data_IF_299733581837
#
_entry.id   IF_299733581837
#
_cell.length_a   1.000
_cell.length_b   1.000
_cell.length_c   1.000
_cell.angle_alpha   90.00
_cell.angle_beta   90.00
_cell.angle_gamma   90.00
#
_symmetry.space_group_name_H-M   'P 1'
#
loop_
_entity.id
_entity.type
_entity.pdbx_description
1 polymer ?
#
# COMPACT_ATOMS: atom_id res chain seq x y z
N UNK A 1 48.01 141.44 17.47
CA UNK A 1 46.74 141.21 17.13
C UNK A 1 45.78 140.08 17.14
N UNK A 2 44.96 139.99 17.84
CA UNK A 2 44.13 139.21 17.45
C UNK A 2 43.75 138.19 17.01
N UNK A 3 43.73 136.88 17.01
CA UNK A 3 42.92 135.57 16.71
C UNK A 3 42.74 134.99 15.30
N UNK A 4 42.81 133.52 15.42
CA UNK A 4 43.29 132.59 15.03
C UNK A 4 42.05 131.68 14.29
N UNK A 5 42.52 130.48 14.71
CA UNK A 5 41.04 129.51 14.50
C UNK A 5 41.17 128.45 13.71
N UNK A 6 41.93 128.66 12.19
CA UNK A 6 41.91 127.71 11.19
C UNK A 6 43.30 126.94 11.64
N UNK A 7 44.21 126.85 11.78
CA UNK A 7 45.47 126.16 12.09
C UNK A 7 45.57 125.25 13.64
N UNK A 8 44.21 126.01 14.26
CA UNK A 8 43.91 124.98 15.94
C UNK A 8 42.75 124.25 15.54
N UNK A 9 42.03 124.62 14.58
CA UNK A 9 41.27 123.19 14.53
C UNK A 9 41.57 122.49 13.97
N UNK A 10 42.35 122.42 12.73
CA UNK A 10 43.20 122.04 11.69
C UNK A 10 44.13 120.94 12.46
N UNK A 11 44.76 121.58 13.53
CA UNK A 11 45.25 120.32 14.50
C UNK A 11 44.30 119.45 15.70
N UNK A 12 43.17 120.30 15.50
CA UNK A 12 42.40 119.28 16.84
C UNK A 12 41.94 118.44 15.91
N UNK A 13 41.65 118.23 14.89
CA UNK A 13 41.06 117.86 13.94
C UNK A 13 42.04 116.93 13.23
N UNK A 14 43.02 116.88 13.31
CA UNK A 14 44.22 116.20 12.77
C UNK A 14 45.03 114.77 13.74
N UNK A 15 44.46 116.38 15.11
CA UNK A 15 45.02 115.02 16.66
C UNK A 15 44.02 114.29 16.83
N UNK A 16 42.29 114.50 16.45
CA UNK A 16 41.35 114.16 17.15
C UNK A 16 41.30 112.39 15.68
N UNK A 17 42.04 112.41 14.27
CA UNK A 17 42.23 111.67 13.77
C UNK A 17 43.27 110.47 13.97
N UNK A 18 44.38 111.29 14.72
CA UNK A 18 45.67 110.67 15.36
C UNK A 18 45.00 110.11 16.10
N UNK A 19 44.33 110.58 17.62
CA UNK A 19 44.04 110.45 18.43
C UNK A 19 42.91 109.61 18.23
N UNK A 20 42.58 108.54 17.30
CA UNK A 20 42.14 107.32 17.93
C UNK A 20 40.26 107.37 18.21
N UNK A 21 39.51 108.42 17.86
CA UNK A 21 38.33 108.84 17.53
C UNK A 21 37.22 108.39 16.56
N UNK A 22 37.58 107.66 15.88
CA UNK A 22 36.56 106.55 14.89
C UNK A 22 36.98 105.25 15.12
N UNK A 23 36.96 104.76 16.95
CA UNK A 23 36.95 103.41 17.18
C UNK A 23 35.07 102.88 17.08
N UNK A 24 34.56 102.96 15.82
CA UNK A 24 33.31 101.93 15.73
C UNK A 24 33.76 101.16 16.46
N UNK A 25 33.35 100.75 17.79
CA UNK A 25 33.09 99.67 18.72
C UNK A 25 32.58 98.52 17.89
N UNK A 26 32.99 98.13 17.01
CA UNK A 26 32.86 96.39 16.27
C UNK A 26 33.23 95.76 17.20
N UNK A 27 33.39 95.58 18.55
CA UNK A 27 33.87 94.43 19.04
C UNK A 27 32.61 93.69 18.92
N UNK A 28 31.81 93.99 19.37
CA UNK A 28 30.61 93.09 19.60
C UNK A 28 29.71 92.34 18.41
N UNK A 29 30.28 93.47 17.29
CA UNK A 29 30.06 92.53 15.54
C UNK A 29 31.00 91.21 15.75
N UNK A 30 32.64 91.79 15.97
CA UNK A 30 33.55 90.88 15.84
C UNK A 30 33.54 89.44 16.87
N UNK A 31 32.57 89.67 18.10
CA UNK A 31 32.50 88.58 18.73
C UNK A 31 31.13 87.81 18.31
N UNK A 32 29.85 88.01 17.58
CA UNK A 32 29.47 87.66 16.96
C UNK A 32 29.56 86.97 15.47
N UNK A 33 30.73 87.46 14.74
CA UNK A 33 31.32 86.71 13.31
C UNK A 33 32.18 85.61 13.95
N UNK A 34 33.47 85.75 15.37
CA UNK A 34 33.82 84.29 15.73
C UNK A 34 33.17 83.16 16.66
N UNK A 35 31.63 83.59 16.88
CA UNK A 35 30.62 83.01 17.19
C UNK A 35 30.03 81.89 16.33
N UNK A 36 29.70 82.65 14.80
CA UNK A 36 29.32 81.94 13.92
C UNK A 36 30.33 81.23 12.79
N UNK A 37 31.61 81.67 13.28
CA UNK A 37 32.54 80.82 12.93
C UNK A 37 32.62 79.75 13.29
N UNK A 38 32.70 80.27 14.95
CA UNK A 38 32.42 78.62 15.87
C UNK A 38 31.91 77.82 15.46
N UNK A 39 30.74 77.76 15.23
CA UNK A 39 29.01 77.47 14.92
C UNK A 39 29.21 76.59 13.45
N UNK A 40 29.80 77.16 12.80
CA UNK A 40 29.84 76.84 11.15
C UNK A 40 31.18 75.84 11.10
N UNK A 41 31.71 75.48 12.03
CA UNK A 41 33.14 74.53 11.92
C UNK A 41 32.63 73.70 12.89
N UNK A 42 31.80 73.90 13.55
CA UNK A 42 30.66 72.87 14.20
C UNK A 42 29.70 72.01 13.59
N UNK A 43 28.89 72.72 12.60
CA UNK A 43 28.54 72.14 11.80
C UNK A 43 28.98 70.90 10.94
N UNK A 44 30.06 71.98 10.37
CA UNK A 44 31.28 71.30 9.37
C UNK A 44 31.43 69.64 9.58
N UNK A 45 32.22 69.78 11.25
CA UNK A 45 32.41 68.42 11.69
C UNK A 45 31.11 67.70 12.06
N UNK A 46 30.16 68.00 12.37
CA UNK A 46 28.90 67.31 12.51
C UNK A 46 28.41 66.40 11.10
N UNK A 47 28.55 67.34 9.82
CA UNK A 47 28.10 66.70 9.03
C UNK A 47 29.10 66.08 8.37
N UNK A 48 30.23 65.77 8.86
CA UNK A 48 31.14 65.08 8.26
C UNK A 48 31.42 63.54 9.09
N UNK A 49 30.50 63.70 10.49
CA UNK A 49 30.42 62.84 11.35
C UNK A 49 29.58 61.89 10.85
N UNK A 50 28.21 62.87 10.39
CA UNK A 50 27.20 62.13 9.55
C UNK A 50 27.40 61.30 8.32
N UNK A 51 27.94 61.82 7.44
CA UNK A 51 28.61 61.51 6.18
C UNK A 51 29.19 60.08 6.26
N UNK A 52 30.49 59.84 7.40
CA UNK A 52 30.75 58.55 7.58
C UNK A 52 29.68 57.67 8.55
N UNK A 53 28.48 57.89 9.04
CA UNK A 53 27.38 57.18 10.00
C UNK A 53 26.69 56.42 8.84
N UNK A 54 25.90 57.23 7.62
CA UNK A 54 25.75 56.76 6.42
C UNK A 54 26.22 56.38 5.67
N UNK A 55 27.64 56.26 5.91
CA UNK A 55 28.25 55.69 4.50
C UNK A 55 28.23 54.25 5.37
N UNK A 56 28.62 53.65 6.55
CA UNK A 56 28.32 52.57 7.57
C UNK A 56 27.03 51.46 7.44
N UNK A 57 26.12 52.54 7.99
CA UNK A 57 24.80 52.01 7.36
C UNK A 57 24.53 51.26 6.49
N UNK A 58 24.60 52.34 4.77
CA UNK A 58 24.83 51.83 3.56
C UNK A 58 25.63 50.02 3.62
N UNK A 59 27.09 50.42 4.11
CA UNK A 59 27.76 48.96 3.68
C UNK A 59 26.67 47.96 4.62
N UNK A 60 26.07 48.32 5.62
CA UNK A 60 25.43 47.52 6.39
C UNK A 60 23.98 46.75 5.69
N UNK A 61 23.45 47.51 5.00
CA UNK A 61 22.13 47.73 4.19
C UNK A 61 22.72 46.44 3.08
N UNK A 62 24.08 46.83 1.75
CA UNK A 62 24.48 45.95 1.03
C UNK A 62 24.92 44.39 1.80
N UNK A 63 24.84 44.23 3.29
CA UNK A 63 25.48 43.14 3.40
C UNK A 63 24.09 42.75 3.59
N UNK A 64 22.73 42.93 4.34
CA UNK A 64 21.76 42.21 4.52
C UNK A 64 20.82 41.92 3.48
N UNK A 65 21.30 42.86 2.06
CA UNK A 65 20.68 42.53 0.99
C UNK A 65 21.24 41.41 0.63
N UNK A 66 22.59 40.84 0.46
CA UNK A 66 23.47 40.01 0.21
C UNK A 66 22.70 38.36 1.10
N UNK A 67 22.77 38.69 2.36
CA UNK A 67 21.96 37.53 2.94
C UNK A 67 20.54 36.95 2.49
N UNK A 68 19.78 38.81 2.64
CA UNK A 68 18.03 38.17 1.68
C UNK A 68 18.53 37.45 0.69
N UNK A 69 19.30 37.97 -0.15
CA UNK A 69 19.20 36.87 -1.44
C UNK A 69 19.86 35.59 -1.24
N UNK A 70 20.83 35.63 -0.30
CA UNK A 70 20.82 33.70 -0.22
C UNK A 70 19.60 33.10 0.73
N UNK A 71 19.29 33.58 1.36
CA UNK A 71 17.97 32.92 1.86
C UNK A 71 16.39 32.98 1.29
N UNK A 72 16.39 33.82 0.12
CA UNK A 72 15.75 33.24 -0.90
C UNK A 72 15.47 32.64 -2.22
N UNK A 73 17.24 32.27 -2.32
CA UNK A 73 17.93 30.94 -3.43
C UNK A 73 17.71 30.10 -2.41
N UNK A 74 18.08 29.90 -1.12
CA UNK A 74 17.49 28.35 -0.20
C UNK A 74 16.05 28.33 -0.14
N UNK A 75 15.18 28.99 0.39
CA UNK A 75 13.82 29.06 0.49
C UNK A 75 13.43 28.37 -1.14
N UNK A 76 13.78 29.12 -2.33
CA UNK A 76 13.21 28.12 -3.56
C UNK A 76 13.72 26.71 -3.80
N UNK A 77 15.38 26.27 -3.06
CA UNK A 77 15.37 25.03 -3.34
C UNK A 77 14.79 24.18 -2.65
N UNK A 78 14.23 24.52 -1.09
CA UNK A 78 13.30 24.13 -0.13
C UNK A 78 12.08 23.37 -0.66
N UNK A 79 11.26 24.75 -1.52
CA UNK A 79 10.68 24.51 -2.10
C UNK A 79 10.30 23.34 -2.82
N UNK A 80 11.25 23.66 -4.06
CA UNK A 80 11.71 22.53 -4.97
C UNK A 80 11.57 20.67 -4.58
N UNK A 81 12.29 20.88 -3.58
CA UNK A 81 12.32 19.75 -2.94
C UNK A 81 11.52 19.35 -1.96
N UNK A 82 10.45 19.93 -1.20
CA UNK A 82 8.94 20.16 -1.15
C UNK A 82 8.04 19.45 -1.96
N UNK A 83 8.06 20.27 -3.62
CA UNK A 83 7.60 19.94 -4.14
C UNK A 83 7.79 18.19 -5.06
N UNK A 84 9.34 17.99 -5.40
CA UNK A 84 9.59 16.68 -5.66
C UNK A 84 9.31 15.42 -4.32
N UNK A 85 9.15 15.61 -2.97
CA UNK A 85 8.84 14.82 -2.19
C UNK A 85 7.28 14.53 -2.40
N UNK A 86 6.50 15.65 -2.25
CA UNK A 86 5.03 15.52 -2.33
C UNK A 86 5.07 14.52 -3.40
N UNK A 87 5.24 14.79 -4.97
CA UNK A 87 5.00 13.67 -6.15
C UNK A 87 5.83 12.14 -5.53
N UNK A 88 6.78 12.40 -4.77
CA UNK A 88 6.74 10.81 -4.52
C UNK A 88 5.52 10.09 -3.64
N UNK A 89 5.33 11.09 -2.48
CA UNK A 89 4.24 10.45 -1.29
C UNK A 89 3.50 10.12 -2.30
N UNK A 90 2.82 10.93 -3.06
CA UNK A 90 1.25 10.82 -4.15
C UNK A 90 1.29 9.28 -5.03
N UNK A 91 2.95 9.07 -5.85
CA UNK A 91 3.34 7.91 -6.44
C UNK A 91 3.62 6.29 -5.54
N UNK A 92 3.92 6.36 -4.00
CA UNK A 92 3.67 5.56 -3.12
C UNK A 92 2.16 5.20 -2.57
N UNK A 93 1.31 6.50 -2.46
CA UNK A 93 0.06 6.27 -1.95
C UNK A 93 -0.94 5.64 -3.42
N UNK A 94 -0.38 5.58 -4.43
CA UNK A 94 -1.50 5.13 -5.70
C UNK A 94 -0.52 3.85 -5.80
N UNK A 95 0.84 3.38 -5.66
CA UNK A 95 1.04 2.28 -5.48
C UNK A 95 0.63 1.52 -4.27
N UNK A 96 0.22 1.89 -3.50
CA UNK A 96 -0.15 1.26 -1.96
C UNK A 96 -1.66 1.20 -2.30
N UNK A 97 -2.66 1.45 -2.63
CA UNK A 97 -4.21 1.48 -3.16
C UNK A 97 -3.95 0.39 -4.38
N UNK A 98 -3.16 0.37 -5.49
CA UNK A 98 -3.15 -0.99 -5.84
C UNK A 98 -3.06 -1.86 -5.65
N UNK A 99 -2.08 -1.95 -4.19
CA UNK A 99 -1.60 -3.09 -3.88
C UNK A 99 -2.64 -3.71 -3.04
N UNK A 100 -3.50 -2.94 -2.23
CA UNK A 100 -5.03 -2.98 -1.27
C UNK A 100 -6.01 -3.73 -2.42
N UNK A 101 -6.38 -3.03 -3.24
CA UNK A 101 -7.04 -3.48 -4.40
C UNK A 101 -6.48 -5.09 -5.24
N UNK A 102 -5.68 -5.11 -5.14
CA UNK A 102 -4.83 -6.71 -6.00
C UNK A 102 -5.89 -7.67 -4.99
N UNK A 103 -5.17 -7.60 -3.45
CA UNK A 103 -5.23 -7.83 -2.35
C UNK A 103 -6.60 -8.06 -2.28
N UNK A 104 -7.57 -7.31 -2.29
CA UNK A 104 -9.41 -7.32 -1.94
C UNK A 104 -9.90 -8.84 -2.85
N UNK A 105 -9.11 -8.08 -4.80
CA UNK A 105 -9.91 -9.25 -5.73
C UNK A 105 -9.44 -10.60 -5.48
N UNK A 106 -8.29 -10.68 -4.76
CA UNK A 106 -7.49 -11.71 -4.50
C UNK A 106 -8.72 -12.91 -3.43
N UNK A 107 -9.29 -11.97 -2.65
CA UNK A 107 -9.75 -12.19 -1.47
C UNK A 107 -11.18 -12.77 -1.90
N UNK A 108 -11.71 -12.03 -2.92
CA UNK A 108 -13.00 -12.59 -3.03
C UNK A 108 -13.25 -13.77 -4.79
N UNK A 109 -11.52 -14.21 -5.10
CA UNK A 109 -11.32 -15.34 -5.76
C UNK A 109 -10.81 -16.50 -4.76
N UNK A 110 -10.39 -16.52 -3.47
CA UNK A 110 -10.59 -17.53 -2.35
C UNK A 110 -11.94 -17.96 -1.70
N UNK A 111 -13.18 -16.58 -1.87
CA UNK A 111 -13.99 -16.92 -1.82
C UNK A 111 -14.91 -18.10 -2.29
N UNK A 112 -14.86 -17.59 -3.53
CA UNK A 112 -15.58 -18.17 -4.59
C UNK A 112 -14.80 -19.67 -5.14
N UNK A 113 -13.52 -19.80 -4.53
CA UNK A 113 -13.11 -21.34 -4.35
C UNK A 113 -13.75 -21.70 -3.24
N UNK A 114 -13.47 -21.39 -2.49
CA UNK A 114 -14.30 -22.27 -0.82
C UNK A 114 -15.33 -22.68 -0.85
N UNK A 115 -16.55 -21.93 -1.63
CA UNK A 115 -17.39 -22.03 -1.86
C UNK A 115 -17.86 -22.76 -3.10
N UNK A 116 -17.12 -23.14 -4.01
CA UNK A 116 -17.12 -24.54 -4.65
C UNK A 116 -16.54 -25.61 -3.95
N UNK A 117 -15.32 -26.08 -3.31
CA UNK A 117 -14.82 -26.80 -2.17
C UNK A 117 -15.93 -27.62 -1.28
N UNK A 118 -17.19 -26.38 -0.79
CA UNK A 118 -18.10 -26.66 0.10
C UNK A 118 -18.95 -27.59 -0.63
N UNK A 119 -19.33 -26.92 -2.08
CA UNK A 119 -20.27 -27.79 -3.11
C UNK A 119 -19.78 -29.47 -2.94
N UNK A 120 -18.24 -29.21 -3.74
CA UNK A 120 -17.95 -30.44 -3.96
C UNK A 120 -17.32 -31.51 -2.58
N UNK A 121 -17.48 -31.08 -1.36
CA UNK A 121 -17.63 -31.99 -0.62
C UNK A 121 -18.68 -31.99 -0.06
N UNK A 122 -19.74 -31.74 -0.75
CA UNK A 122 -21.59 -32.52 -0.43
C UNK A 122 -21.59 -32.79 -1.41
N UNK A 123 -21.45 -32.85 -2.51
CA UNK A 123 -21.66 -34.13 -3.35
C UNK A 123 -20.41 -35.60 -2.97
N UNK A 124 -19.60 -35.03 -2.69
CA UNK A 124 -18.79 -36.54 -2.52
C UNK A 124 -19.42 -36.94 -1.34
N UNK A 125 -20.02 -36.39 -0.13
CA UNK A 125 -20.96 -37.01 0.94
C UNK A 125 -21.65 -37.73 0.27
N UNK A 126 -23.12 -37.25 -0.38
CA UNK A 126 -24.20 -37.97 -1.05
C UNK A 126 -23.95 -38.88 -2.04
N UNK A 127 -22.50 -39.22 -2.51
CA UNK A 127 -22.14 -40.03 -3.52
C UNK A 127 -21.62 -40.99 -2.60
N UNK A 128 -21.13 -40.64 -1.70
CA UNK A 128 -20.45 -42.12 -1.01
C UNK A 128 -21.62 -42.78 0.48
N UNK A 129 -22.88 -42.64 0.09
CA UNK A 129 -24.14 -42.58 1.64
C UNK A 129 -24.56 -43.00 -0.07
N UNK A 130 -24.89 -42.82 -1.20
CA UNK A 130 -25.65 -43.76 -2.53
C UNK A 130 -24.89 -44.75 -2.57
N UNK A 131 -23.35 -44.96 -2.86
CA UNK A 131 -22.34 -46.17 -2.89
C UNK A 131 -22.72 -47.32 -1.63
N UNK A 132 -22.69 -47.01 -0.30
CA UNK A 132 -23.61 -47.64 0.71
C UNK A 132 -24.60 -47.84 0.52
N UNK A 133 -25.88 -46.95 0.35
CA UNK A 133 -27.09 -48.42 -0.01
C UNK A 133 -27.09 -48.60 -1.31
N UNK A 134 -26.09 -48.49 -2.29
CA UNK A 134 -25.99 -49.69 -3.73
C UNK A 134 -25.36 -50.59 -3.26
N UNK A 135 -24.77 -50.57 -2.12
CA UNK A 135 -23.56 -52.30 -1.40
C UNK A 135 -24.94 -52.80 -0.44
N UNK A 136 -25.88 -52.14 0.18
CA UNK A 136 -26.70 -52.69 1.35
C UNK A 136 -27.76 -53.45 0.25
N UNK A 137 -28.02 -53.44 -0.52
CA UNK A 137 -28.96 -53.54 -1.75
C UNK A 137 -28.57 -54.86 -2.91
N UNK A 138 -27.21 -54.90 -3.30
CA UNK A 138 -26.56 -55.48 -3.26
C UNK A 138 -26.43 -56.97 -2.65
N UNK A 139 -26.13 -56.65 -1.20
CA UNK A 139 -25.55 -57.65 -0.02
C UNK A 139 -27.19 -58.30 0.07
N UNK A 140 -28.69 -57.48 -0.31
CA UNK A 140 -29.55 -57.86 0.01
C UNK A 140 -30.30 -58.65 -0.99
N UNK A 141 -29.93 -58.60 -2.42
CA UNK A 141 -30.22 -59.23 -3.36
C UNK A 141 -29.26 -60.30 -3.76
N UNK A 142 -28.22 -60.42 -3.30
CA UNK A 142 -27.15 -61.83 -2.86
C UNK A 142 -27.75 -62.63 -1.94
N UNK A 143 -28.16 -62.43 -1.12
CA UNK A 143 -29.02 -63.45 -0.07
C UNK A 143 -30.28 -63.68 0.08
N UNK A 144 -31.42 -62.61 -0.97
CA UNK A 144 -32.52 -63.11 -1.68
C UNK A 144 -32.11 -64.00 -2.50
N UNK A 145 -31.41 -64.08 -3.37
CA UNK A 145 -30.95 -65.62 -4.54
C UNK A 145 -30.61 -66.40 -3.69
N UNK A 146 -29.76 -66.58 -2.80
CA UNK A 146 -29.60 -67.92 -1.75
C UNK A 146 -30.49 -68.48 -1.43
N UNK A 147 -31.41 -67.22 -0.46
CA UNK A 147 -32.58 -68.20 0.17
C UNK A 147 -33.62 -68.44 -0.99
N UNK A 148 -33.97 -68.16 -2.27
CA UNK A 148 -34.47 -69.09 -3.44
C UNK A 148 -34.03 -70.07 -3.93
N UNK A 149 -32.60 -70.63 -3.73
CA UNK A 149 -32.31 -71.88 -4.29
C UNK A 149 -32.99 -73.31 -4.30
N UNK A 150 -33.43 -73.91 -4.73
CA UNK A 150 -33.72 -75.56 -4.47
C UNK A 150 -33.00 -75.94 -3.53
N UNK A 151 -33.85 -76.50 -2.46
CA UNK A 151 -32.87 -76.90 -1.47
C UNK A 151 -33.55 -78.84 -1.95
N UNK A 152 -32.96 -79.79 -2.64
CA UNK A 152 -32.87 -80.91 -3.02
C UNK A 152 -32.04 -81.83 -2.51
N UNK A 153 -31.46 -81.56 -1.07
CA UNK A 153 -30.68 -82.03 0.02
C UNK A 153 -31.60 -83.61 0.15
N UNK A 154 -30.66 -84.78 0.30
CA UNK A 154 -31.42 -86.24 0.56
C UNK A 154 -32.25 -86.35 -0.44
N UNK A 155 -32.59 -85.92 -1.58
CA UNK A 155 -33.99 -86.41 -2.37
C UNK A 155 -33.22 -87.34 -3.18
N UNK A 156 -34.08 -88.04 -3.22
CA UNK A 156 -34.25 -89.40 -5.12
C UNK A 156 -34.69 -88.56 -5.85
N UNK A 157 -33.46 -88.56 -6.79
CA UNK A 157 -33.62 -87.97 -7.70
C UNK A 157 -33.00 -89.20 -8.74
N UNK A 158 -32.90 -89.99 -8.59
CA UNK A 158 -32.58 -91.66 -9.04
C UNK A 158 -33.58 -91.83 -10.54
N UNK A 159 -33.06 -91.80 -11.69
CA UNK A 159 -33.32 -91.45 -12.91
C UNK A 159 -34.01 -90.85 -13.63
N UNK A 160 -33.63 -89.42 -12.96
CA UNK A 160 -34.50 -87.97 -12.92
C UNK A 160 -34.12 -87.51 -14.38
N UNK A 161 -34.85 -86.93 -15.48
CA UNK A 161 -34.88 -86.04 -16.59
C UNK A 161 -34.27 -84.53 -16.18
N UNK A 162 -33.29 -84.37 -16.34
CA UNK A 162 -32.90 -83.10 -15.76
C UNK A 162 -32.11 -82.27 -16.89
N UNK A 163 -32.21 -82.77 -17.81
CA UNK A 163 -31.12 -82.13 -19.71
C UNK A 163 -31.95 -80.95 -19.55
N UNK A 164 -31.10 -79.74 -19.75
CA UNK A 164 -31.79 -78.63 -20.17
C UNK A 164 -32.13 -77.75 -18.42
N UNK A 165 -31.94 -78.74 -17.82
CA UNK A 165 -32.22 -77.85 -15.87
C UNK A 165 -31.67 -77.08 -16.00
N UNK A 166 -31.78 -75.66 -15.28
CA UNK A 166 -31.00 -75.06 -14.29
C UNK A 166 -30.62 -74.91 -13.05
N UNK A 167 -29.49 -75.80 -12.28
CA UNK A 167 -29.59 -76.11 -10.94
C UNK A 167 -28.97 -74.94 -10.65
N UNK A 168 -28.15 -73.80 -11.02
CA UNK A 168 -27.67 -73.02 -10.78
C UNK A 168 -27.54 -72.91 -8.88
N UNK A 169 -26.98 -73.16 -7.98
CA UNK A 169 -27.10 -72.61 -6.48
C UNK A 169 -27.88 -73.99 -5.13
N UNK A 170 -28.63 -74.91 -6.39
CA UNK A 170 -29.27 -75.54 -5.65
C UNK A 170 -28.62 -76.84 -5.10
N UNK A 171 -29.17 -76.77 -3.67
CA UNK A 171 -28.28 -77.46 -2.73
C UNK A 171 -28.37 -79.59 -3.09
N UNK A 172 -27.92 -79.96 -3.60
CA UNK A 172 -27.94 -81.48 -4.29
C UNK A 172 -27.18 -82.51 -2.58
N UNK A 173 -26.65 -81.91 -1.74
CA UNK A 173 -26.07 -82.96 -0.72
C UNK A 173 -26.79 -83.92 -0.28
N UNK A 174 -26.63 -85.30 -0.60
CA UNK A 174 -27.13 -86.20 -0.14
C UNK A 174 -27.67 -87.01 -1.16
N UNK A 175 -28.27 -85.90 -2.31
CA UNK A 175 -29.50 -86.34 -3.49
C UNK A 175 -28.88 -88.30 -3.93
N UNK A 176 -29.70 -88.67 -4.08
CA UNK A 176 -29.59 -89.58 -4.99
C UNK A 176 -29.66 -89.53 -6.40
N UNK A 177 -28.33 -89.40 -6.95
CA UNK A 177 -28.30 -88.44 -8.84
C UNK A 177 -27.61 -90.28 -9.51
N UNK A 178 -28.33 -91.01 -9.13
CA UNK A 178 -28.02 -92.42 -9.93
C UNK A 178 -28.64 -92.75 -10.78
N UNK A 179 -28.11 -92.65 -12.35
CA UNK A 179 -28.55 -92.60 -13.37
C UNK A 179 -29.72 -91.19 -14.10
N UNK A 180 -29.13 -90.31 -13.26
CA UNK A 180 -30.04 -89.00 -14.09
C UNK A 180 -29.18 -88.29 -15.30
N UNK A 181 -30.45 -87.96 -16.13
CA UNK A 181 -30.08 -87.47 -17.44
C UNK A 181 -29.39 -86.03 -17.13
N UNK A 182 -28.18 -85.49 -17.55
CA UNK A 182 -27.62 -83.93 -17.44
C UNK A 182 -27.68 -83.35 -18.59
N UNK A 183 -28.02 -84.03 -19.89
CA UNK A 183 -27.33 -82.77 -20.92
C UNK A 183 -27.99 -81.66 -20.70
N UNK A 184 -26.93 -80.93 -20.85
CA UNK A 184 -26.86 -79.46 -21.05
C UNK A 184 -27.73 -78.85 -19.88
N UNK A 185 -27.39 -79.31 -18.83
CA UNK A 185 -27.75 -78.82 -17.19
C UNK A 185 -27.05 -78.07 -16.92
N UNK A 186 -27.62 -76.80 -16.13
CA UNK A 186 -26.21 -75.98 -15.62
C UNK A 186 -26.52 -76.77 -14.14
N UNK A 187 -25.42 -76.71 -13.89
CA UNK A 187 -24.90 -77.37 -12.32
C UNK A 187 -25.02 -76.63 -11.16
N UNK A 188 -25.23 -77.22 -9.74
CA UNK A 188 -25.19 -76.01 -8.49
C UNK A 188 -23.74 -75.47 -8.74
N UNK A 189 -22.74 -75.37 -8.89
CA UNK A 189 -21.84 -74.35 -9.34
C UNK A 189 -21.88 -73.26 -10.57
N UNK A 190 -22.93 -73.35 -11.39
CA UNK A 190 -23.44 -72.74 -12.21
C UNK A 190 -22.33 -73.36 -13.36
N UNK A 191 -21.59 -74.37 -13.42
CA UNK A 191 -21.38 -74.94 -14.70
C UNK A 191 -21.79 -75.38 -15.71
N UNK A 192 -21.76 -75.91 -17.05
CA UNK A 192 -22.39 -76.90 -17.53
C UNK A 192 -22.27 -78.35 -17.41
N UNK A 193 -22.94 -78.99 -17.31
CA UNK A 193 -22.78 -80.33 -17.00
C UNK A 193 -21.90 -81.03 -18.45
N UNK A 194 -22.35 -80.20 -19.74
CA UNK A 194 -21.51 -80.98 -20.98
C UNK A 194 -20.27 -80.62 -20.71
N UNK A 195 -19.65 -79.82 -20.46
CA UNK A 195 -18.11 -79.64 -19.70
C UNK A 195 -17.81 -80.08 -18.51
N UNK A 196 -18.55 -80.79 -17.62
CA UNK A 196 -18.25 -81.38 -16.97
C UNK A 196 -18.31 -83.23 -17.21
N UNK A 197 -18.10 -83.82 -18.65
CA UNK A 197 -18.54 -85.06 -18.94
C UNK A 197 -20.04 -85.83 -18.82
N UNK A 198 -20.78 -85.10 -19.06
CA UNK A 198 -22.22 -84.71 -19.13
C UNK A 198 -22.90 -85.05 -17.65
N UNK A 199 -21.94 -84.52 -16.99
CA UNK A 199 -22.62 -84.65 -14.95
C UNK A 199 -22.60 -83.49 -14.53
N UNK A 200 -23.56 -83.57 -13.15
CA UNK A 200 -23.27 -82.28 -12.17
C UNK A 200 -22.64 -82.62 -10.96
N UNK A 201 -22.29 -84.80 -10.77
CA UNK A 201 -22.05 -84.83 -9.40
C UNK A 201 -20.65 -84.48 -9.23
N UNK A 202 -19.86 -83.95 -9.85
CA UNK A 202 -18.60 -83.91 -9.74
C UNK A 202 -18.34 -82.25 -9.21
N UNK A 203 -19.41 -81.26 -8.95
CA UNK A 203 -19.34 -80.02 -8.56
C UNK A 203 -20.89 -79.99 -8.36
N UNK A 204 -21.15 -80.31 -7.07
CA UNK A 204 -22.37 -80.34 -6.36
C UNK A 204 -21.45 -79.26 -4.94
#
# INVERSE_FOLDING_TARGET
MNKPRTGLLAILMMTAALAGCVSEDTSDLDAQIEDLDTQNTNLTQTLAEREVAISELEASIAGHESNIAGLEAAMTLMEEQRDSLLALLSDSQEFANQTIALAEAMNETIAGLHAMLGENATQVQQLQTDLAEQQDLVAQWQQTAEDNRADLSGADLSYARLSYADLSGANLNGADLSGVSWYYTTCPDGTRSNDNGNTCVNNL
#
